data_IF_707381720093
#
_entry.id   IF_707381720093
#
_cell.length_a   1.000
_cell.length_b   1.000
_cell.length_c   1.000
_cell.angle_alpha   90.00
_cell.angle_beta   90.00
_cell.angle_gamma   90.00
#
_symmetry.space_group_name_H-M   'P 1'
#
loop_
_entity.id
_entity.type
_entity.pdbx_description
1 polymer ?
#
# COMPACT_ATOMS: atom_id res chain seq x y z
N UNK A 1 68.08 -6.45 -23.18
CA UNK A 1 67.83 -7.52 -21.96
C UNK A 1 66.41 -6.75 -21.91
N UNK A 2 65.74 -7.44 -22.35
CA UNK A 2 63.90 -7.73 -21.70
C UNK A 2 63.94 -7.33 -20.62
N UNK A 3 63.17 -6.09 -20.17
CA UNK A 3 62.51 -6.27 -18.61
C UNK A 3 60.88 -6.00 -18.37
N UNK A 4 60.20 -6.63 -19.08
CA UNK A 4 58.70 -6.89 -19.10
C UNK A 4 57.95 -5.90 -17.44
N UNK A 5 57.70 -4.95 -17.31
CA UNK A 5 56.85 -4.36 -16.05
C UNK A 5 55.52 -4.38 -16.83
N UNK A 6 55.29 -5.67 -15.94
CA UNK A 6 53.36 -5.74 -16.25
C UNK A 6 52.85 -4.84 -15.27
N UNK A 7 52.50 -3.47 -15.92
CA UNK A 7 51.04 -3.08 -14.49
C UNK A 7 50.23 -3.36 -14.81
N UNK A 8 50.10 -4.19 -13.45
CA UNK A 8 48.65 -4.64 -13.05
C UNK A 8 47.79 -3.51 -12.80
N UNK A 9 47.23 -2.95 -13.70
CA UNK A 9 46.38 -1.44 -13.45
C UNK A 9 45.05 -2.78 -12.79
N UNK A 10 45.04 -3.04 -11.03
CA UNK A 10 43.68 -3.69 -11.06
C UNK A 10 42.81 -2.45 -10.80
N UNK A 11 41.66 -1.92 -12.03
CA UNK A 11 40.81 -1.10 -11.68
C UNK A 11 39.53 -1.97 -10.53
N UNK A 12 40.27 -1.73 -9.74
CA UNK A 12 38.75 -1.68 -8.15
C UNK A 12 37.04 -0.81 -8.82
N UNK A 13 36.62 -1.43 -9.54
CA UNK A 13 35.11 -1.08 -10.18
C UNK A 13 34.55 -1.15 -8.17
N UNK A 14 34.71 0.11 -7.64
CA UNK A 14 33.59 0.11 -6.68
C UNK A 14 32.23 -0.54 -6.47
N UNK A 15 32.10 -1.69 -6.16
CA UNK A 15 31.00 -2.38 -6.23
C UNK A 15 30.06 -1.01 -5.06
N UNK A 16 29.32 0.16 -5.94
CA UNK A 16 28.31 1.23 -5.23
C UNK A 16 27.15 0.59 -4.67
N UNK A 17 27.35 -0.30 -3.67
CA UNK A 17 25.88 -0.81 -2.93
C UNK A 17 25.11 0.45 -3.26
N UNK A 18 24.17 0.85 -3.41
CA UNK A 18 22.97 1.74 -3.42
C UNK A 18 22.26 1.20 -2.77
N UNK A 19 22.16 1.83 -1.66
CA UNK A 19 20.88 1.93 -0.41
C UNK A 19 19.55 2.47 -0.39
N UNK A 20 18.64 1.57 -0.02
CA UNK A 20 17.23 1.75 -0.79
C UNK A 20 16.98 2.89 -0.39
N UNK A 21 16.91 3.40 0.52
CA UNK A 21 16.67 4.63 1.43
C UNK A 21 17.32 6.31 0.13
N UNK A 22 18.50 6.16 -0.27
CA UNK A 22 18.83 6.84 -1.37
C UNK A 22 18.21 6.74 -2.23
N UNK A 23 18.27 5.78 -2.85
CA UNK A 23 17.13 5.55 -4.43
C UNK A 23 15.95 6.25 -4.12
N UNK A 24 15.32 5.68 -2.90
CA UNK A 24 13.64 6.37 -2.96
C UNK A 24 13.93 7.85 -2.36
N UNK A 25 14.63 8.61 -1.85
CA UNK A 25 15.13 9.83 -1.86
C UNK A 25 14.94 10.49 -3.30
N UNK A 26 16.07 10.11 -3.80
CA UNK A 26 15.83 10.60 -4.97
C UNK A 26 15.20 10.19 -6.09
N UNK A 27 14.59 9.60 -6.05
CA UNK A 27 13.16 9.02 -7.33
C UNK A 27 12.14 8.96 -6.86
N UNK A 28 11.06 8.63 -5.43
CA UNK A 28 10.43 8.49 -5.11
C UNK A 28 9.84 9.51 -4.16
N UNK A 29 10.47 10.06 -3.33
CA UNK A 29 9.97 11.09 -2.29
C UNK A 29 9.41 12.37 -3.13
N UNK A 30 9.64 12.93 -3.88
CA UNK A 30 9.09 14.22 -4.73
C UNK A 30 7.68 13.68 -4.99
N UNK A 31 7.06 12.51 -5.30
CA UNK A 31 5.95 12.43 -5.11
C UNK A 31 5.41 11.76 -3.49
N UNK A 32 5.80 10.96 -2.72
CA UNK A 32 5.49 9.41 -1.96
C UNK A 32 6.58 10.45 -0.38
N UNK A 33 5.30 10.52 0.48
CA UNK A 33 5.92 11.04 1.74
C UNK A 33 6.50 9.86 2.36
N UNK A 34 8.18 9.82 2.97
CA UNK A 34 8.47 8.66 3.58
C UNK A 34 7.53 8.46 5.18
N UNK A 35 7.10 9.78 5.66
CA UNK A 35 6.96 9.70 6.86
C UNK A 35 5.18 9.46 6.60
N UNK A 36 4.30 8.84 7.79
CA UNK A 36 3.18 8.60 7.86
C UNK A 36 2.40 10.10 8.02
N UNK A 37 1.70 10.80 8.18
CA UNK A 37 0.79 12.32 8.39
C UNK A 37 0.87 12.57 9.57
N UNK A 38 1.24 11.63 10.53
CA UNK A 38 0.75 11.43 12.04
C UNK A 38 2.00 10.67 12.71
N UNK A 39 2.76 11.91 13.69
CA UNK A 39 4.13 10.98 14.68
C UNK A 39 3.01 9.68 15.42
N UNK A 40 4.19 8.88 15.92
CA UNK A 40 3.75 7.64 16.75
C UNK A 40 2.81 8.17 18.14
N UNK A 41 2.84 9.81 18.87
CA UNK A 41 2.62 9.81 19.92
C UNK A 41 1.15 10.57 19.15
N UNK A 42 1.33 11.42 18.14
CA UNK A 42 0.06 11.79 17.72
C UNK A 42 -1.00 10.56 17.46
N UNK A 43 -0.59 9.75 16.54
CA UNK A 43 -1.28 8.05 15.98
C UNK A 43 -1.61 7.63 17.98
N UNK A 44 -1.04 7.53 18.75
CA UNK A 44 -1.35 6.83 20.05
C UNK A 44 -2.36 8.07 21.00
N UNK A 45 -2.37 9.01 21.13
CA UNK A 45 -3.57 9.97 21.65
C UNK A 45 -4.43 9.91 20.97
N UNK A 46 -4.88 10.20 19.39
CA UNK A 46 -5.82 10.05 18.63
C UNK A 46 -6.63 8.39 18.96
N UNK A 47 -6.01 7.13 19.19
CA UNK A 47 -6.29 6.36 18.89
C UNK A 47 -7.09 6.16 20.86
N UNK A 48 -6.13 6.60 21.69
CA UNK A 48 -6.97 6.60 22.93
C UNK A 48 -8.35 7.91 23.23
N UNK A 49 -8.32 9.04 22.23
CA UNK A 49 -9.43 9.69 22.19
C UNK A 49 -10.30 9.01 21.33
N UNK A 50 -10.03 8.12 20.33
CA UNK A 50 -11.10 7.38 19.80
C UNK A 50 -11.87 6.11 20.06
N UNK A 51 -10.83 5.86 21.31
CA UNK A 51 -11.65 4.98 22.45
C UNK A 51 -12.61 5.59 23.57
N UNK A 52 -12.41 6.71 23.97
CA UNK A 52 -13.01 7.26 24.77
C UNK A 52 -14.38 8.19 24.25
N UNK A 53 -13.94 8.63 22.84
CA UNK A 53 -14.73 9.37 22.27
C UNK A 53 -16.32 8.85 22.05
N UNK A 54 -17.41 10.13 22.14
CA UNK A 54 -18.23 9.17 21.56
C UNK A 54 -18.73 9.43 20.01
N UNK A 55 -20.43 8.62 19.14
CA UNK A 55 -19.91 8.47 18.17
C UNK A 55 -20.23 9.86 17.11
N UNK A 56 -20.67 10.88 17.68
CA UNK A 56 -20.72 12.00 17.14
C UNK A 56 -19.06 12.59 17.47
N UNK A 57 -18.36 12.93 18.33
CA UNK A 57 -17.09 13.27 18.48
C UNK A 57 -15.85 12.78 17.47
N UNK A 58 -16.79 11.06 17.35
CA UNK A 58 -16.06 10.22 16.07
C UNK A 58 -15.93 10.86 14.45
N UNK A 59 -17.29 11.15 14.59
CA UNK A 59 -17.99 11.74 12.98
C UNK A 59 -16.92 13.08 13.04
N UNK A 60 -17.21 13.87 13.66
CA UNK A 60 -16.48 14.89 13.70
C UNK A 60 -15.09 15.25 13.66
N UNK A 61 -14.21 14.02 14.03
CA UNK A 61 -12.43 13.94 14.03
C UNK A 61 -13.07 13.58 12.66
N UNK A 62 -13.42 12.36 12.15
CA UNK A 62 -13.43 11.59 10.57
C UNK A 62 -13.14 12.80 9.41
N UNK A 63 -14.25 14.03 9.93
CA UNK A 63 -14.66 15.18 8.94
C UNK A 63 -13.30 15.91 9.15
N UNK A 64 -12.67 16.28 10.13
CA UNK A 64 -11.89 17.30 10.19
C UNK A 64 -10.34 16.74 9.69
N UNK A 65 -9.93 15.57 9.73
CA UNK A 65 -9.23 14.62 8.89
C UNK A 65 -9.43 14.68 7.38
N UNK A 66 -10.83 13.84 7.10
CA UNK A 66 -10.88 14.60 5.43
C UNK A 66 -10.58 15.71 5.14
N UNK A 67 -11.41 16.52 5.58
CA UNK A 67 -10.86 18.12 5.66
C UNK A 67 -9.13 18.57 5.44
N UNK A 68 -8.58 17.69 6.07
CA UNK A 68 -6.91 18.21 6.51
C UNK A 68 -6.56 17.18 5.07
N UNK A 69 -6.86 15.85 4.61
CA UNK A 69 -7.03 15.37 3.69
C UNK A 69 -6.87 15.79 2.65
N UNK A 70 -8.22 16.87 1.61
CA UNK A 70 -8.77 17.17 1.26
C UNK A 70 -7.57 18.57 0.60
N UNK A 71 -7.03 19.17 1.84
CA UNK A 71 -6.51 20.34 1.66
C UNK A 71 -4.64 20.28 1.67
N UNK A 72 -4.37 18.88 1.56
CA UNK A 72 -3.18 17.87 1.74
C UNK A 72 -2.66 18.32 0.21
N UNK A 73 -1.82 18.84 -0.23
CA UNK A 73 -0.94 19.31 -1.31
C UNK A 73 0.04 17.89 -2.24
N UNK A 74 -0.69 16.87 -1.04
CA UNK A 74 0.53 15.64 -1.64
C UNK A 74 0.25 14.75 -3.07
N UNK A 75 1.26 14.82 -3.96
CA UNK A 75 0.94 13.99 -4.96
C UNK A 75 0.30 12.86 -5.38
N UNK A 76 0.97 11.86 -4.35
CA UNK A 76 0.93 10.51 -4.24
C UNK A 76 0.38 9.86 -2.64
N UNK A 77 -0.08 8.87 -2.83
CA UNK A 77 -0.03 8.84 -1.04
C UNK A 77 1.37 8.10 -0.47
N UNK A 78 1.30 8.56 0.86
CA UNK A 78 2.26 7.71 1.58
C UNK A 78 2.50 6.90 1.75
N UNK A 79 4.23 6.52 1.64
CA UNK A 79 4.81 4.76 1.15
C UNK A 79 4.46 3.69 2.51
N UNK A 80 4.55 4.24 4.09
CA UNK A 80 3.80 3.64 5.00
C UNK A 80 2.83 2.71 4.40
N UNK A 81 1.59 3.77 4.49
CA UNK A 81 0.14 3.18 3.99
C UNK A 81 0.34 2.00 2.64
N UNK A 82 1.22 3.04 1.75
CA UNK A 82 0.86 1.96 0.23
C UNK A 82 2.03 0.14 1.04
N UNK A 83 2.83 0.77 1.22
CA UNK A 83 3.54 -0.80 1.78
C UNK A 83 3.12 -1.75 2.35
N UNK A 84 1.76 -1.12 3.93
CA UNK A 84 1.30 -2.11 4.84
C UNK A 84 -0.09 -2.63 3.98
N UNK A 85 -0.36 -1.97 3.36
CA UNK A 85 -1.55 -2.63 2.39
C UNK A 85 -0.93 -3.67 1.37
N UNK A 86 -0.04 -3.27 0.52
CA UNK A 86 0.57 -4.39 -0.03
C UNK A 86 0.91 -5.47 0.69
N UNK A 87 1.77 -5.37 1.62
CA UNK A 87 1.98 -6.20 2.92
C UNK A 87 0.72 -7.63 3.00
N UNK A 88 -0.42 -6.64 3.41
CA UNK A 88 -1.65 -7.30 3.54
C UNK A 88 -2.35 -7.84 2.56
N UNK A 89 -2.44 -7.48 1.43
CA UNK A 89 -2.65 -8.37 0.17
C UNK A 89 -2.32 -9.29 -0.31
N UNK A 90 -0.34 -9.56 -0.49
CA UNK A 90 0.18 -10.10 -0.52
C UNK A 90 1.01 -11.23 1.06
N UNK A 91 -0.05 -11.44 1.87
CA UNK A 91 0.34 -12.20 2.68
C UNK A 91 0.95 -12.19 3.18
N UNK A 92 1.93 -10.92 3.63
CA UNK A 92 3.23 -10.66 4.00
C UNK A 92 4.29 -11.46 3.48
N UNK A 93 3.65 -11.67 2.21
CA UNK A 93 4.80 -12.61 1.12
C UNK A 93 6.24 -11.52 0.82
N UNK A 94 6.95 -11.53 0.91
CA UNK A 94 8.62 -10.33 1.02
C UNK A 94 8.66 -10.65 -0.85
N UNK A 95 8.24 -11.78 -1.01
CA UNK A 95 9.09 -11.84 -2.38
C UNK A 95 7.93 -11.81 -3.32
N UNK A 96 6.52 -11.92 -2.86
CA UNK A 96 5.79 -11.47 -3.61
C UNK A 96 5.26 -9.76 -3.84
N UNK A 97 6.31 -9.53 -3.26
CA UNK A 97 5.78 -7.91 -2.36
C UNK A 97 7.00 -7.30 -3.60
N UNK A 98 8.34 -7.78 -3.44
CA UNK A 98 9.67 -7.46 -4.26
C UNK A 98 8.83 -7.37 -6.07
N UNK A 99 8.32 -8.34 -6.52
CA UNK A 99 7.99 -8.57 -7.47
C UNK A 99 6.82 -8.04 -8.05
N UNK A 100 5.78 -7.56 -6.79
CA UNK A 100 4.74 -6.63 -7.71
C UNK A 100 4.85 -5.13 -7.64
N UNK A 101 6.43 -4.84 -6.98
CA UNK A 101 7.11 -3.63 -6.64
C UNK A 101 7.43 -2.82 -8.37
N UNK A 102 8.63 -3.98 -8.45
CA UNK A 102 9.17 -4.65 -9.49
C UNK A 102 8.48 -3.94 -11.32
N UNK A 103 7.25 -4.93 -10.82
CA UNK A 103 6.49 -4.65 -12.25
C UNK A 103 5.81 -3.59 -12.09
N UNK A 104 4.78 -3.16 -10.81
CA UNK A 104 4.09 -2.13 -11.13
C UNK A 104 4.88 -0.56 -11.15
N UNK A 105 6.23 -0.50 -10.67
CA UNK A 105 7.02 0.57 -11.17
C UNK A 105 7.25 1.10 -12.85
N UNK A 106 7.14 -0.50 -13.38
CA UNK A 106 7.42 -0.19 -14.51
C UNK A 106 5.82 -0.37 -15.79
N UNK A 107 5.28 -0.80 -15.11
CA UNK A 107 3.43 -0.60 -15.87
C UNK A 107 2.46 -0.45 -15.20
N UNK A 108 2.47 0.77 -14.33
CA UNK A 108 1.41 0.83 -13.33
C UNK A 108 -0.20 1.10 -13.82
N UNK A 109 -1.01 0.13 -13.27
CA UNK A 109 -2.52 0.88 -13.63
C UNK A 109 -3.44 0.57 -12.69
N UNK A 110 -4.76 1.00 -12.60
CA UNK A 110 -5.53 0.34 -11.34
C UNK A 110 -6.15 -0.84 -11.49
N UNK A 111 -5.48 -2.12 -12.42
CA UNK A 111 -6.30 -3.16 -12.44
C UNK A 111 -5.33 -4.09 -11.81
N UNK A 112 -3.90 -3.64 -11.73
CA UNK A 112 -3.25 -4.42 -10.78
C UNK A 112 -2.56 -3.75 -9.24
N UNK A 113 -3.17 -2.93 -9.02
CA UNK A 113 -2.89 -1.74 -7.85
C UNK A 113 -3.65 -2.41 -6.81
N UNK A 114 -3.49 -1.99 -5.73
CA UNK A 114 -4.13 -2.42 -4.24
C UNK A 114 -4.89 -1.66 -3.34
N UNK A 115 -4.49 -0.73 -4.18
CA UNK A 115 -5.08 0.88 -3.30
C UNK A 115 -6.38 0.78 -3.27
N UNK A 116 -6.91 1.15 -2.61
CA UNK A 116 -8.70 1.52 -2.66
C UNK A 116 -8.92 2.55 -3.79
N UNK A 117 -10.47 2.26 -4.12
CA UNK A 117 -11.07 3.35 -5.26
C UNK A 117 -10.75 4.67 -4.99
N UNK A 118 -11.00 5.29 -3.60
CA UNK A 118 -10.82 6.32 -3.18
C UNK A 118 -9.55 7.47 -3.36
N UNK A 119 -8.38 6.47 -3.52
CA UNK A 119 -6.37 6.82 -3.79
C UNK A 119 -6.80 7.03 -5.14
N UNK A 120 -7.29 6.12 -5.91
CA UNK A 120 -7.03 6.91 -7.17
C UNK A 120 -7.93 7.63 -8.00
N UNK A 121 -9.19 7.78 -7.38
CA UNK A 121 -10.33 9.32 -7.43
C UNK A 121 -9.11 10.44 -7.19
N UNK A 122 -8.62 10.10 -6.34
CA UNK A 122 -7.29 11.41 -5.61
C UNK A 122 -6.55 11.76 -6.14
N UNK A 123 -5.57 10.43 -6.76
CA UNK A 123 -4.51 10.70 -6.63
C UNK A 123 -4.26 9.87 -8.69
N UNK A 124 -5.31 9.58 -8.78
CA UNK A 124 -4.84 9.11 -9.81
C UNK A 124 -4.30 7.44 -10.24
N UNK A 125 -3.44 7.02 -11.34
CA UNK A 125 -2.66 5.98 -11.33
C UNK A 125 -1.04 6.65 -11.18
N UNK A 126 -0.40 5.53 -10.69
CA UNK A 126 1.35 6.43 -10.85
C UNK A 126 1.66 6.25 -12.47
N UNK A 127 2.72 7.42 -12.22
CA UNK A 127 2.95 7.34 -13.95
C UNK A 127 4.38 6.26 -13.78
N UNK A 128 4.27 5.43 -15.47
CA UNK A 128 5.48 5.09 -15.51
C UNK A 128 7.03 5.41 -15.03
N UNK A 129 7.38 5.26 -13.45
CA UNK A 129 9.05 5.40 -13.52
C UNK A 129 10.30 4.42 -13.76
N UNK A 130 9.45 3.05 -14.18
CA UNK A 130 10.19 1.97 -14.49
C UNK A 130 11.55 2.23 -15.63
N UNK A 131 11.56 3.29 -16.32
CA UNK A 131 12.55 3.56 -17.61
C UNK A 131 13.53 4.17 -16.68
N UNK A 132 13.65 4.87 -16.08
CA UNK A 132 14.28 5.79 -15.00
C UNK A 132 15.54 5.32 -13.88
N UNK A 133 15.04 3.89 -13.59
CA UNK A 133 15.86 2.71 -12.41
C UNK A 133 16.24 1.86 -13.46
N UNK A 134 17.23 1.13 -12.98
CA UNK A 134 17.73 -0.15 -13.37
C UNK A 134 17.49 -1.15 -13.08
N UNK A 135 17.19 -2.57 -13.31
CA UNK A 135 16.95 -3.65 -12.22
C UNK A 135 16.90 -4.08 -10.85
N UNK A 136 18.20 -3.46 -10.48
CA UNK A 136 19.15 -3.53 -9.41
C UNK A 136 18.46 -2.49 -8.64
N UNK A 137 17.90 -1.19 -9.03
CA UNK A 137 17.67 -0.28 -8.24
C UNK A 137 15.67 -0.51 -7.96
N UNK A 138 15.41 -1.03 -8.78
CA UNK A 138 13.91 -1.58 -8.34
C UNK A 138 13.98 -2.56 -7.47
N UNK A 139 15.00 -3.71 -7.65
CA UNK A 139 14.81 -4.70 -6.59
C UNK A 139 14.99 -4.09 -5.19
N UNK A 140 15.87 -3.43 -5.06
CA UNK A 140 16.76 -2.68 -3.94
C UNK A 140 15.74 -1.88 -3.46
N UNK A 141 14.75 -0.94 -3.54
CA UNK A 141 13.89 0.10 -3.57
C UNK A 141 12.72 -0.95 -3.04
N UNK A 142 12.53 -2.03 -3.93
CA UNK A 142 11.29 -2.70 -3.69
C UNK A 142 11.66 -3.44 -1.99
N UNK A 143 12.43 -4.09 -2.02
CA UNK A 143 13.04 -4.85 -0.95
C UNK A 143 13.09 -3.75 0.26
N UNK A 144 13.69 -2.52 0.02
CA UNK A 144 13.76 -1.42 1.46
C UNK A 144 12.35 -1.00 1.39
N UNK A 145 11.15 -0.58 1.14
CA UNK A 145 9.97 -0.48 1.02
C UNK A 145 9.00 -2.09 2.00
N UNK A 146 9.97 -2.68 1.39
CA UNK A 146 9.00 -4.44 2.74
C UNK A 146 9.82 -4.27 3.99
N UNK A 147 11.28 -3.64 3.93
CA UNK A 147 12.19 -3.80 5.37
C UNK A 147 11.86 -2.86 6.38
N UNK A 148 11.64 -1.73 5.94
CA UNK A 148 11.81 -0.16 5.99
C UNK A 148 10.40 0.21 6.91
N UNK A 149 9.26 -0.27 6.74
CA UNK A 149 7.87 0.19 7.21
C UNK A 149 7.20 -0.89 7.93
N UNK A 150 8.08 -1.10 8.75
CA UNK A 150 7.07 -2.20 9.88
C UNK A 150 6.01 -1.65 10.57
N UNK A 151 4.65 -2.44 11.00
CA UNK A 151 3.63 -2.25 11.46
C UNK A 151 2.36 -3.42 10.76
N UNK A 152 1.40 -3.74 11.29
CA UNK A 152 0.32 -4.37 10.71
C UNK A 152 -1.14 -3.10 10.31
N UNK A 153 -1.50 -3.42 9.10
CA UNK A 153 -2.49 -2.24 9.07
C UNK A 153 -3.48 -3.02 10.18
N UNK A 154 -4.08 -2.80 11.05
CA UNK A 154 -5.12 -2.73 12.27
C UNK A 154 -6.72 -3.24 11.70
N UNK A 155 -6.93 -2.70 10.63
CA UNK A 155 -8.17 -3.53 9.63
C UNK A 155 -9.50 -2.66 10.72
N UNK A 156 -8.77 -1.60 11.19
CA UNK A 156 -10.47 -0.91 11.71
C UNK A 156 -11.23 0.23 11.27
N UNK A 157 -10.25 0.37 9.98
CA UNK A 157 -11.78 1.15 9.30
C UNK A 157 -12.06 0.13 7.91
N UNK A 158 -11.30 -1.18 7.69
CA UNK A 158 -12.14 -2.04 6.50
C UNK A 158 -13.28 -2.87 6.95
N UNK A 159 -13.25 -3.09 8.29
CA UNK A 159 -14.27 -4.15 9.05
C UNK A 159 -15.21 -3.38 9.77
N UNK A 160 -15.67 -2.07 9.87
CA UNK A 160 -16.94 -1.14 10.04
C UNK A 160 -17.99 -0.90 8.72
N UNK A 161 -16.84 -0.72 7.56
CA UNK A 161 -17.49 -0.55 6.23
C UNK A 161 -18.18 -2.00 5.77
N UNK A 162 -17.58 -3.34 6.09
CA UNK A 162 -18.63 -4.51 5.66
C UNK A 162 -19.93 -4.89 6.86
N UNK A 163 -19.27 -4.15 8.24
CA UNK A 163 -20.37 -4.70 9.31
C UNK A 163 -21.49 -3.39 9.03
N UNK A 164 -21.20 -2.43 8.61
CA UNK A 164 -22.32 -0.92 8.05
C UNK A 164 -22.99 -2.11 6.68
N UNK A 165 -22.45 -2.65 6.11
CA UNK A 165 -23.49 -3.06 4.83
C UNK A 165 -24.01 -4.19 5.41
N UNK A 166 -23.62 -4.99 6.49
CA UNK A 166 -24.68 -6.03 6.89
C UNK A 166 -25.48 -5.67 8.04
N UNK A 167 -25.18 -4.63 8.80
CA UNK A 167 -26.59 -3.76 9.54
C UNK A 167 -27.40 -3.23 8.68
N UNK A 168 -26.83 -2.46 7.32
CA UNK A 168 -28.07 -1.93 6.93
C UNK A 168 -28.80 -3.04 5.35
N UNK A 169 -28.67 -4.08 5.98
CA UNK A 169 -29.36 -4.93 5.08
C UNK A 169 -30.42 -5.74 6.61
N UNK A 170 -29.85 -5.46 7.46
CA UNK A 170 -30.53 -6.06 8.80
C UNK A 170 -31.52 -5.35 9.34
N UNK A 171 -31.35 -3.91 8.83
CA UNK A 171 -32.57 -2.88 9.03
C UNK A 171 -33.24 -2.90 8.44
N UNK A 172 -33.85 -2.98 7.18
CA UNK A 172 -34.79 -3.29 6.27
C UNK A 172 -36.22 -3.79 6.80
N UNK A 173 -37.11 -3.36 7.93
CA UNK A 173 -37.68 -3.76 8.35
C UNK A 173 -38.78 -3.35 7.04
N UNK A 174 -38.94 -4.54 6.16
CA UNK A 174 -40.03 -4.18 4.98
C UNK A 174 -41.28 -4.45 5.87
N UNK A 175 -42.01 -3.77 5.52
CA UNK A 175 -43.56 -3.14 5.83
C UNK A 175 -44.55 -4.75 5.71
N UNK A 176 -45.28 -4.90 6.36
CA UNK A 176 -46.10 -6.45 6.13
C UNK A 176 -46.33 -6.71 4.92
N UNK A 177 -45.81 -8.00 5.13
CA UNK A 177 -46.14 -8.94 3.73
C UNK A 177 -45.40 -10.07 3.31
N UNK A 178 -45.73 -11.65 4.04
CA UNK A 178 -45.08 -12.74 3.43
C UNK A 178 -44.87 -12.37 2.06
N UNK A 179 -43.30 -12.70 1.86
CA UNK A 179 -42.70 -13.75 1.13
C UNK A 179 -41.98 -14.04 1.22
N UNK A 180 -42.23 -15.38 1.84
CA UNK A 180 -41.37 -16.67 1.78
C UNK A 180 -41.32 -17.09 0.47
N UNK A 181 -39.90 -17.50 0.22
CA UNK A 181 -39.67 -17.87 -0.60
C UNK A 181 -37.78 -18.57 -1.17
N UNK A 182 -38.00 -19.75 -0.91
CA UNK A 182 -36.44 -20.35 -0.16
C UNK A 182 -35.51 -19.64 -1.19
N UNK A 183 -34.27 -19.72 -0.97
CA UNK A 183 -32.87 -19.17 -2.17
C UNK A 183 -31.58 -19.80 -1.22
N UNK A 184 -31.28 -20.92 -2.19
CA UNK A 184 -30.28 -22.00 -1.47
C UNK A 184 -29.02 -21.37 -1.05
N UNK A 185 -28.11 -22.17 -0.17
CA UNK A 185 -26.94 -21.95 0.14
C UNK A 185 -25.81 -22.31 -1.08
N UNK A 186 -26.00 -20.87 -1.72
CA UNK A 186 -24.66 -20.72 -2.53
C UNK A 186 -23.49 -20.21 -1.88
N UNK A 187 -22.51 -21.45 -2.09
CA UNK A 187 -21.00 -21.32 -1.06
C UNK A 187 -20.24 -20.49 -2.25
N UNK A 188 -19.84 -19.11 -1.63
CA UNK A 188 -18.86 -17.89 -2.09
C UNK A 188 -17.13 -18.35 -1.93
N UNK A 189 -17.16 -19.76 -3.11
CA UNK A 189 -15.77 -19.79 -3.52
C UNK A 189 -15.22 -18.49 -4.10
N UNK A 190 -14.27 -17.75 -3.22
CA UNK A 190 -12.95 -16.73 -3.70
C UNK A 190 -12.43 -17.50 -4.70
N UNK A 191 -12.17 -17.69 -5.93
CA UNK A 191 -11.47 -18.22 -6.85
C UNK A 191 -9.96 -18.05 -7.07
N UNK A 192 -8.98 -19.01 -6.40
CA UNK A 192 -7.81 -19.67 -6.90
C UNK A 192 -8.14 -20.01 -8.27
N UNK A 193 -6.92 -19.06 -9.10
CA UNK A 193 -6.95 -19.77 -10.45
C UNK A 193 -5.88 -20.46 -10.24
N UNK A 194 -6.03 -21.25 -10.56
CA UNK A 194 -4.95 -22.80 -10.66
C UNK A 194 -4.45 -22.73 -12.69
N UNK A 195 -3.36 -22.44 -12.53
CA UNK A 195 -2.69 -22.21 -13.61
C UNK A 195 -2.11 -23.48 -13.90
N UNK A 196 -2.66 -24.42 -15.13
CA UNK A 196 -1.91 -25.56 -15.43
C UNK A 196 -1.46 -25.09 -17.06
N UNK A 197 -0.18 -26.07 -16.82
CA UNK A 197 1.20 -26.33 -17.25
C UNK A 197 -0.27 -27.50 -18.01
N UNK A 198 -0.08 -27.59 -19.75
CA UNK A 198 0.62 -29.62 -20.50
C UNK A 198 0.21 -28.80 -21.75
#
# INVERSE_FOLDING_TARGET
MKKLFLGLLITMSALYASNGEAIYKAKCAMCHANKGMMSAQEKQEMRVKMQNATQEEKMAMREKMMQKMKKSKMKAPPMPMVSMRLKKMLAQDREKFIAFVEDYIQNPSQAKGFCMPMAYKRFGTMPPIGKTLSKEERATIAAWLYDNYKGGWDGSMDGKMCEMKNRGMKSMKCGGGKCGGAMQKGSAKCGAVKIETH
#
